data_IF_844655604390
#
_entry.id   IF_844655604390
#
_cell.length_a   1.000
_cell.length_b   1.000
_cell.length_c   1.000
_cell.angle_alpha   90.00
_cell.angle_beta   90.00
_cell.angle_gamma   90.00
#
_symmetry.space_group_name_H-M   'P 1'
#
loop_
_entity.id
_entity.type
_entity.pdbx_description
1 polymer ?
#
# COMPACT_ATOMS: atom_id res chain seq x y z
N UNK A 1 2.10 8.61 7.35
CA UNK A 1 1.10 7.68 8.09
C UNK A 1 1.49 6.65 8.10
N UNK A 2 0.91 5.70 9.15
CA UNK A 2 1.65 3.91 8.48
C UNK A 2 0.38 3.58 8.19
N UNK A 3 0.27 2.42 7.47
CA UNK A 3 -0.66 1.01 7.41
C UNK A 3 0.00 -0.24 7.86
N UNK A 4 -0.63 -0.96 8.30
CA UNK A 4 -0.28 -2.49 8.53
C UNK A 4 -1.28 -3.02 8.00
N UNK A 5 -0.84 -4.10 6.77
CA UNK A 5 -2.22 -4.65 6.53
C UNK A 5 -1.94 -6.30 6.44
N UNK A 6 -2.74 -6.82 7.50
CA UNK A 6 -2.58 -8.33 7.68
C UNK A 6 -3.29 -9.15 6.43
N UNK A 7 -3.26 -9.90 6.04
CA UNK A 7 -4.06 -10.56 4.67
C UNK A 7 -3.32 -12.23 4.61
N UNK A 8 -4.50 -12.56 4.43
CA UNK A 8 -4.12 -14.46 3.95
C UNK A 8 -3.66 -14.58 2.93
N UNK A 9 -4.16 -13.65 1.95
CA UNK A 9 -3.56 -13.13 0.68
C UNK A 9 -2.86 -11.93 0.11
N UNK A 10 -1.63 -11.40 0.32
CA UNK A 10 -1.28 -10.36 0.36
C UNK A 10 -1.09 -10.11 -1.25
N UNK A 11 -1.26 -11.31 -2.25
CA UNK A 11 -0.34 -11.18 -3.56
C UNK A 11 -1.81 -9.57 -4.08
N UNK A 12 -2.89 -10.26 -3.60
CA UNK A 12 -4.04 -9.51 -4.11
C UNK A 12 -3.88 -7.88 -4.01
N UNK A 13 -3.15 -7.23 -3.17
CA UNK A 13 -3.02 -6.26 -2.57
C UNK A 13 -2.20 -5.32 -4.29
N UNK A 14 -1.10 -6.47 -4.95
CA UNK A 14 0.30 -5.33 -5.55
C UNK A 14 -0.75 -4.92 -6.58
N UNK A 15 -2.05 -5.12 -7.22
CA UNK A 15 -2.30 -3.86 -8.12
C UNK A 15 -2.96 -3.23 -8.15
N UNK A 16 -3.43 -2.67 -7.05
CA UNK A 16 -4.62 -1.50 -6.20
C UNK A 16 -3.31 -0.84 -5.82
N UNK A 17 -2.34 -1.27 -5.01
CA UNK A 17 -1.37 -0.57 -4.09
C UNK A 17 -0.57 0.25 -5.33
N UNK A 18 -0.26 -0.56 -6.06
CA UNK A 18 0.63 0.12 -7.63
C UNK A 18 -0.14 1.18 -8.09
N UNK A 19 -1.33 0.88 -8.60
CA UNK A 19 -2.11 1.84 -9.60
C UNK A 19 -3.01 3.24 -8.43
N UNK A 20 -3.13 2.72 -7.50
CA UNK A 20 -3.83 3.74 -6.66
C UNK A 20 -3.07 5.17 -6.23
N UNK A 21 -4.13 5.95 -5.53
CA UNK A 21 -4.10 6.99 -4.32
C UNK A 21 -2.97 6.65 -3.72
N UNK A 22 -2.84 5.70 -2.76
CA UNK A 22 -1.69 4.87 -2.09
C UNK A 22 -0.19 4.85 -2.58
N UNK A 23 -0.07 4.82 -3.70
CA UNK A 23 1.31 5.07 -4.65
C UNK A 23 1.81 6.40 -4.57
N UNK A 24 0.83 7.06 -5.00
CA UNK A 24 1.43 8.69 -5.38
C UNK A 24 1.57 8.56 -3.64
N UNK A 25 0.62 8.54 -2.64
CA UNK A 25 0.95 9.05 -1.42
C UNK A 25 2.27 8.65 -0.80
N UNK A 26 2.82 7.15 -1.01
CA UNK A 26 3.76 6.49 -0.67
C UNK A 26 5.33 7.17 -1.67
N UNK A 27 5.29 7.57 -2.99
CA UNK A 27 6.08 8.43 -3.44
C UNK A 27 6.14 9.79 -3.02
N UNK A 28 5.11 10.27 -2.32
CA UNK A 28 5.41 11.44 -1.81
C UNK A 28 5.86 11.37 -0.27
N UNK A 29 6.13 10.36 0.31
CA UNK A 29 6.42 9.97 1.55
C UNK A 29 5.55 10.21 2.64
N UNK A 30 4.26 10.40 1.86
CA UNK A 30 2.89 10.72 2.81
C UNK A 30 2.90 9.50 4.15
N UNK A 31 3.06 8.54 3.25
CA UNK A 31 2.29 7.34 3.57
C UNK A 31 3.15 5.81 3.75
N UNK A 32 3.29 5.35 4.29
CA UNK A 32 4.20 3.84 4.77
C UNK A 32 3.53 2.49 4.55
N UNK A 33 3.74 1.87 3.54
CA UNK A 33 2.61 0.57 3.86
C UNK A 33 3.42 -0.58 4.08
N UNK A 34 3.18 -1.56 5.07
CA UNK A 34 3.78 -2.51 5.20
C UNK A 34 2.27 -3.83 5.33
N UNK A 35 2.50 -4.72 4.44
CA UNK A 35 1.70 -6.00 3.79
C UNK A 35 2.47 -7.54 4.82
#
# INVERSE_FOLDING_TARGET
MRIDILSVMPEMLESPLHCSILQRAQDKGLVEIHV
#
